data_IF_501306732510
#
_entry.id   IF_501306732510
#
_cell.length_a   1.000
_cell.length_b   1.000
_cell.length_c   1.000
_cell.angle_alpha   90.00
_cell.angle_beta   90.00
_cell.angle_gamma   90.00
#
_symmetry.space_group_name_H-M   'P 1'
#
loop_
_entity.id
_entity.type
_entity.pdbx_description
1 polymer ?
#
# COMPACT_ATOMS: atom_id res chain seq x y z
N UNK A 1 4.39 -24.83 13.70
CA UNK A 1 3.01 -25.75 14.10
C UNK A 1 2.48 -25.91 12.78
N UNK A 2 2.68 -27.02 11.49
CA UNK A 2 1.92 -26.29 10.40
C UNK A 2 0.89 -27.23 10.40
N UNK A 3 -0.42 -26.32 10.31
CA UNK A 3 -1.53 -26.36 9.94
C UNK A 3 -1.49 -26.68 8.81
N UNK A 4 -2.67 -27.66 8.32
CA UNK A 4 -2.33 -28.21 6.90
C UNK A 4 -3.58 -27.66 6.52
N UNK A 5 -3.60 -26.14 5.81
CA UNK A 5 -3.83 -24.97 5.24
C UNK A 5 -4.93 -26.26 4.50
N UNK A 6 -6.28 -26.72 5.02
CA UNK A 6 -7.10 -27.00 4.08
C UNK A 6 -7.54 -25.15 3.85
N UNK A 7 -7.89 -24.80 2.31
CA UNK A 7 -7.90 -23.69 1.97
C UNK A 7 -8.92 -22.92 2.82
N UNK A 8 -7.64 -21.58 3.68
CA UNK A 8 -8.70 -21.09 4.99
C UNK A 8 -9.68 -20.18 4.05
N UNK A 9 -9.65 -19.89 3.18
CA UNK A 9 -10.98 -19.12 2.15
C UNK A 9 -11.62 -19.66 2.05
N UNK A 10 -11.92 -21.22 2.14
CA UNK A 10 -13.37 -22.16 1.54
C UNK A 10 -14.03 -22.54 3.18
N UNK A 11 -13.13 -22.25 4.45
CA UNK A 11 -13.48 -22.23 5.50
C UNK A 11 -14.61 -20.86 5.97
N UNK A 12 -13.57 -20.15 5.70
CA UNK A 12 -14.38 -18.34 5.66
C UNK A 12 -15.95 -18.25 5.42
N UNK A 13 -15.89 -18.96 3.73
CA UNK A 13 -16.72 -19.35 2.89
C UNK A 13 -17.97 -20.09 3.37
N UNK A 14 -17.58 -20.85 4.33
CA UNK A 14 -18.74 -21.60 4.69
C UNK A 14 -19.22 -21.47 5.86
N UNK A 15 -18.68 -20.02 6.44
CA UNK A 15 -19.10 -19.32 7.69
C UNK A 15 -18.01 -19.82 8.90
N UNK A 16 -17.30 -20.70 8.81
CA UNK A 16 -15.93 -20.56 10.16
C UNK A 16 -16.11 -19.92 10.83
N UNK A 17 -16.34 -19.01 12.01
CA UNK A 17 -15.87 -18.13 13.12
C UNK A 17 -14.55 -18.93 13.52
N UNK A 18 -14.32 -20.09 13.47
CA UNK A 18 -13.28 -20.45 14.28
C UNK A 18 -11.78 -20.13 13.29
N UNK A 19 -12.22 -20.15 11.84
CA UNK A 19 -11.01 -20.04 11.44
C UNK A 19 -10.83 -18.72 11.42
N UNK A 20 -12.15 -17.86 11.37
CA UNK A 20 -12.04 -16.56 11.41
C UNK A 20 -10.96 -16.06 12.48
N UNK A 21 -11.40 -16.36 13.53
CA UNK A 21 -10.67 -16.16 14.96
C UNK A 21 -9.19 -16.34 14.84
N UNK A 22 -8.75 -17.41 14.52
CA UNK A 22 -7.27 -17.67 14.19
C UNK A 22 -6.47 -16.92 13.69
N UNK A 23 -7.53 -16.31 11.84
CA UNK A 23 -7.11 -15.13 11.24
C UNK A 23 -6.99 -14.15 11.82
N UNK A 24 -7.84 -13.51 12.52
CA UNK A 24 -7.72 -12.49 13.24
C UNK A 24 -6.66 -12.27 14.52
N UNK A 25 -6.32 -13.20 15.22
CA UNK A 25 -5.42 -13.19 16.28
C UNK A 25 -3.90 -13.48 15.73
N UNK A 26 -3.91 -13.89 14.19
CA UNK A 26 -2.45 -14.25 13.84
C UNK A 26 -2.43 -13.01 13.23
N UNK A 27 -3.16 -12.01 12.51
CA UNK A 27 -2.94 -10.85 11.69
C UNK A 27 -3.37 -9.53 12.49
N UNK A 28 -4.27 -9.62 13.24
CA UNK A 28 -4.59 -8.26 14.17
C UNK A 28 -3.99 -7.12 14.45
N UNK A 29 -2.79 -7.57 15.26
CA UNK A 29 -1.52 -6.89 15.92
C UNK A 29 -0.67 -6.61 14.78
N UNK A 30 -0.10 -7.40 13.44
CA UNK A 30 0.59 -6.67 12.59
C UNK A 30 0.05 -5.98 11.74
N UNK A 31 -1.02 -6.13 11.55
CA UNK A 31 -2.43 -5.07 10.57
C UNK A 31 -2.13 -3.59 11.43
N UNK A 32 -2.24 -3.45 12.90
CA UNK A 32 -2.34 -2.45 13.65
C UNK A 32 -1.07 -1.48 13.52
N UNK A 33 0.27 -2.19 14.04
CA UNK A 33 1.47 -2.07 13.17
C UNK A 33 1.75 -1.49 12.31
N UNK A 34 1.51 -2.06 11.49
CA UNK A 34 1.88 -1.50 9.83
C UNK A 34 0.93 -0.43 9.77
N UNK A 35 -0.81 0.04 9.90
CA UNK A 35 -0.92 0.72 9.66
C UNK A 35 -0.31 2.55 10.94
N UNK A 36 0.05 2.16 11.77
CA UNK A 36 0.40 2.86 12.72
C UNK A 36 1.88 3.23 12.01
N UNK A 37 2.70 2.57 11.48
CA UNK A 37 3.82 3.16 10.68
C UNK A 37 3.71 3.96 9.93
N UNK A 38 2.22 4.30 8.78
CA UNK A 38 1.95 5.05 7.85
C UNK A 38 0.84 6.33 8.67
N UNK A 39 0.25 5.89 9.47
CA UNK A 39 -0.28 7.24 10.23
C UNK A 39 -0.33 7.57 11.42
N UNK A 40 0.67 7.03 12.04
CA UNK A 40 1.38 7.74 13.63
C UNK A 40 0.58 7.79 14.64
N UNK A 41 -0.95 7.50 14.06
CA UNK A 41 -2.02 7.37 15.17
C UNK A 41 -2.42 6.18 15.76
N UNK A 42 -2.18 5.81 16.69
CA UNK A 42 -2.55 4.50 17.46
C UNK A 42 -4.14 3.84 17.57
N UNK A 43 -4.95 5.28 17.94
CA UNK A 43 -6.58 4.81 18.22
C UNK A 43 -6.98 4.44 16.91
N UNK A 44 -6.46 5.55 16.19
CA UNK A 44 -7.11 5.19 14.53
C UNK A 44 -6.87 4.27 14.03
N UNK A 45 -5.31 3.67 14.01
CA UNK A 45 -4.89 2.85 13.48
C UNK A 45 -5.82 0.94 14.14
N UNK A 46 -6.11 1.00 15.47
CA UNK A 46 -7.11 0.08 15.75
C UNK A 46 -8.18 0.23 15.06
N UNK A 47 -9.36 0.84 15.14
CA UNK A 47 -10.27 1.26 14.42
C UNK A 47 -10.13 0.96 12.98
N UNK A 48 -9.29 1.44 12.28
CA UNK A 48 -8.95 0.93 11.01
C UNK A 48 -8.72 -0.60 10.84
N UNK A 49 -7.88 -0.96 11.67
CA UNK A 49 -7.33 -2.26 11.48
C UNK A 49 -8.77 -3.19 11.53
N UNK A 50 -9.60 -2.66 12.53
CA UNK A 50 -11.10 -3.56 13.15
C UNK A 50 -11.81 -3.34 11.85
N UNK A 51 -11.96 -2.32 11.27
CA UNK A 51 -12.94 -2.13 9.76
C UNK A 51 -12.49 -2.97 8.93
N UNK A 52 -11.26 -3.35 8.41
CA UNK A 52 -10.89 -4.30 7.93
C UNK A 52 -11.28 -5.55 7.72
N UNK A 53 -11.05 -5.98 9.33
CA UNK A 53 -11.42 -7.58 9.39
C UNK A 53 -13.02 -7.62 9.22
N UNK A 54 -13.64 -6.77 9.57
CA UNK A 54 -15.20 -6.64 9.66
C UNK A 54 -15.82 -6.40 8.28
N UNK A 55 -15.07 -5.91 7.30
CA UNK A 55 -14.99 -6.13 5.98
C UNK A 55 -14.70 -7.59 5.25
N UNK A 56 -13.45 -7.75 5.57
CA UNK A 56 -13.20 -9.52 5.62
C UNK A 56 -14.24 -10.40 5.81
N UNK A 57 -14.92 -10.31 7.01
CA UNK A 57 -16.02 -10.97 7.19
C UNK A 57 -17.14 -10.89 6.61
N UNK A 58 -17.60 -9.59 6.39
CA UNK A 58 -18.55 -9.33 5.49
C UNK A 58 -18.38 -10.10 3.99
N UNK A 59 -17.53 -9.66 3.63
CA UNK A 59 -16.53 -10.42 2.03
C UNK A 59 -16.55 -11.73 2.09
N UNK A 60 -16.51 -12.35 2.83
CA UNK A 60 -15.73 -13.63 2.81
C UNK A 60 -16.31 -14.63 1.78
N UNK A 61 -17.80 -14.41 1.29
CA UNK A 61 -18.35 -15.42 0.63
C UNK A 61 -17.75 -14.70 -0.55
N UNK A 62 -17.08 -14.14 -1.73
CA UNK A 62 -16.91 -13.22 -2.52
C UNK A 62 -15.38 -13.58 -2.56
N UNK A 63 -14.44 -14.30 -1.70
CA UNK A 63 -13.20 -14.44 -1.45
C UNK A 63 -12.82 -15.64 -2.66
N UNK A 64 -11.89 -15.09 -3.26
CA UNK A 64 -11.18 -15.70 -4.38
C UNK A 64 -10.17 -16.66 -3.94
N UNK A 65 -10.38 -17.94 -4.22
CA UNK A 65 -9.75 -18.99 -3.49
C UNK A 65 -8.08 -19.35 -3.64
N UNK A 66 -8.08 -18.62 -5.20
CA UNK A 66 -6.59 -18.67 -5.56
C UNK A 66 -5.78 -17.13 -5.07
N UNK A 67 -6.53 -16.15 -4.42
CA UNK A 67 -5.46 -15.06 -4.05
C UNK A 67 -5.47 -15.56 -2.73
N UNK A 68 -3.94 -14.89 -2.46
CA UNK A 68 -2.89 -14.89 -1.11
C UNK A 68 -3.95 -14.23 -0.16
N UNK A 69 -4.65 -14.83 0.76
CA UNK A 69 -5.13 -14.14 1.83
C UNK A 69 -4.22 -12.68 2.85
N UNK A 70 -3.24 -13.17 3.20
CA UNK A 70 -2.12 -12.61 3.48
C UNK A 70 -1.94 -10.79 2.77
N UNK A 71 -1.79 -11.08 1.34
CA UNK A 71 -1.96 -10.21 0.44
C UNK A 71 -3.14 -8.65 0.83
N UNK A 72 -3.93 -9.85 0.36
CA UNK A 72 -5.11 -9.27 0.16
C UNK A 72 -5.58 -8.43 1.82
N UNK A 73 -5.37 -8.89 2.67
CA UNK A 73 -5.57 -8.10 4.22
C UNK A 73 -4.52 -6.91 4.30
N UNK A 74 -3.49 -6.84 3.62
CA UNK A 74 -2.42 -5.85 3.90
C UNK A 74 -2.65 -4.48 2.52
N UNK A 75 -2.74 -5.05 1.34
CA UNK A 75 -3.58 -4.36 0.12
C UNK A 75 -4.69 -3.48 1.24
N UNK A 76 -5.80 -4.21 1.75
CA UNK A 76 -7.01 -3.85 2.34
C UNK A 76 -6.72 -2.32 2.94
N UNK A 77 -5.64 -3.20 4.33
CA UNK A 77 -5.18 -2.28 5.70
C UNK A 77 -4.64 -0.87 4.59
N UNK A 78 -3.80 -1.14 3.69
CA UNK A 78 -3.33 0.09 3.14
C UNK A 78 -4.11 1.22 2.83
N UNK A 79 -4.90 0.41 1.90
CA UNK A 79 -6.15 1.01 1.31
C UNK A 79 -6.68 2.34 2.13
N UNK A 80 -6.96 1.43 3.15
CA UNK A 80 -7.61 2.14 4.63
C UNK A 80 -7.24 3.20 5.45
N UNK A 81 -5.36 3.19 5.61
CA UNK A 81 -4.50 4.07 6.05
C UNK A 81 -4.50 5.41 4.67
N UNK A 82 -4.58 5.11 3.72
CA UNK A 82 -4.41 6.08 2.33
C UNK A 82 -6.14 7.16 2.26
N UNK A 83 -6.68 6.05 2.56
CA UNK A 83 -8.32 7.19 2.43
C UNK A 83 -8.04 7.44 3.77
N UNK A 84 -8.08 7.46 5.15
CA UNK A 84 -7.58 7.93 6.50
C UNK A 84 -6.52 9.33 5.98
N UNK A 85 -5.83 9.56 5.44
CA UNK A 85 -4.72 10.03 5.35
C UNK A 85 -5.24 11.43 3.99
N UNK A 86 -6.02 10.59 3.18
CA UNK A 86 -6.62 11.49 1.90
C UNK A 86 -7.69 12.38 2.61
N UNK A 87 -8.68 11.85 3.75
CA UNK A 87 -9.47 12.35 4.34
C UNK A 87 -9.07 13.98 5.15
N UNK A 88 -8.03 13.06 6.31
CA UNK A 88 -7.18 14.27 6.84
C UNK A 88 -6.40 15.45 6.03
N UNK A 89 -5.97 15.08 5.20
CA UNK A 89 -5.55 16.14 3.99
C UNK A 89 -6.19 16.93 3.50
N UNK A 90 -7.71 16.90 3.11
CA UNK A 90 -8.82 17.33 2.69
C UNK A 90 -9.38 18.61 4.14
N UNK A 91 -9.53 17.78 4.84
CA UNK A 91 -9.77 18.91 6.25
C UNK A 91 -8.87 19.79 6.85
N UNK A 92 -7.41 19.29 6.50
CA UNK A 92 -6.68 20.21 6.72
C UNK A 92 -6.88 21.22 5.48
N UNK A 93 -6.99 20.94 4.21
CA UNK A 93 -6.88 22.05 3.15
C UNK A 93 -8.03 22.68 3.15
N UNK A 94 -9.26 22.41 4.02
CA UNK A 94 -9.78 23.29 4.64
C UNK A 94 -9.61 24.23 5.79
N UNK A 95 -8.83 23.90 6.25
CA UNK A 95 -8.38 24.32 7.39
C UNK A 95 -7.57 25.34 7.30
N UNK A 96 -6.26 25.16 6.18
CA UNK A 96 -5.39 25.81 6.10
C UNK A 96 -5.69 27.50 5.17
N UNK A 97 -6.99 27.81 4.91
CA UNK A 97 -6.63 29.28 4.84
C UNK A 97 -6.45 30.03 6.05
N UNK A 98 -6.27 29.37 7.00
CA UNK A 98 -5.28 29.63 8.87
C UNK A 98 -4.03 29.11 8.98
N UNK A 99 -2.62 29.66 8.65
CA UNK A 99 -1.70 29.09 9.52
C UNK A 99 -0.48 28.29 8.56
N UNK A 100 -0.14 29.37 8.02
CA UNK A 100 1.08 28.40 7.09
C UNK A 100 2.00 28.82 8.28
N UNK A 101 3.02 27.84 8.18
CA UNK A 101 4.15 27.53 9.05
C UNK A 101 4.48 26.77 10.29
N UNK A 102 5.52 25.75 10.42
CA UNK A 102 6.08 24.66 11.40
C UNK A 102 5.20 23.17 11.18
N UNK A 103 6.06 22.81 10.57
CA UNK A 103 6.23 21.32 10.86
C UNK A 103 7.32 20.78 9.99
N UNK A 104 8.47 21.50 9.90
CA UNK A 104 9.78 20.93 9.41
C UNK A 104 11.18 20.15 10.17
N UNK A 105 10.56 19.90 11.59
CA UNK A 105 11.43 19.54 12.41
C UNK A 105 11.12 18.24 12.76
N UNK A 106 11.90 17.31 13.15
CA UNK A 106 11.63 15.73 13.97
C UNK A 106 10.91 14.84 12.54
N UNK A 107 11.73 14.88 11.41
CA UNK A 107 11.80 13.27 10.55
C UNK A 107 13.65 12.97 11.40
N UNK A 108 13.96 12.09 11.84
CA UNK A 108 15.29 11.88 12.13
C UNK A 108 16.11 11.41 10.97
N UNK A 109 17.04 12.39 10.97
CA UNK A 109 18.19 12.40 10.08
C UNK A 109 18.86 10.84 8.92
N UNK A 110 18.78 10.11 9.75
CA UNK A 110 18.94 8.45 8.93
C UNK A 110 17.69 8.20 7.94
N UNK A 111 16.67 8.03 9.01
CA UNK A 111 15.36 8.13 7.94
C UNK A 111 15.30 9.22 6.54
N UNK A 112 15.62 10.03 6.75
CA UNK A 112 16.06 10.94 5.85
C UNK A 112 16.94 10.84 4.69
N UNK A 113 17.71 10.17 4.87
CA UNK A 113 19.15 9.58 3.91
C UNK A 113 18.76 8.56 3.25
N UNK A 114 18.72 7.69 4.23
CA UNK A 114 17.56 6.10 3.32
C UNK A 114 16.45 6.62 2.20
N UNK A 115 15.61 7.23 3.05
CA UNK A 115 14.51 7.64 2.23
C UNK A 115 14.51 8.79 0.55
N UNK A 116 16.13 9.21 0.69
CA UNK A 116 16.68 10.09 -0.37
C UNK A 116 17.19 8.95 -1.47
N UNK A 117 17.99 8.55 -0.21
CA UNK A 117 18.64 7.05 -1.32
C UNK A 117 17.70 6.08 -2.43
N UNK A 118 16.66 5.77 -1.58
CA UNK A 118 15.32 5.16 -2.27
C UNK A 118 14.88 5.57 -3.71
N UNK A 119 14.71 7.27 -3.04
CA UNK A 119 13.94 8.26 -3.91
C UNK A 119 15.03 8.08 -5.35
N UNK A 120 15.53 8.25 -4.97
CA UNK A 120 17.23 8.14 -6.35
C UNK A 120 17.25 6.63 -6.87
N UNK A 121 16.99 6.00 -6.46
CA UNK A 121 16.72 4.99 -7.09
C UNK A 121 15.62 4.57 -7.98
N UNK A 122 14.68 4.61 -7.11
CA UNK A 122 13.16 5.01 -7.73
C UNK A 122 13.20 5.88 -9.06
N UNK A 123 13.70 7.02 -9.23
CA UNK A 123 14.15 7.75 -10.43
C UNK A 123 14.93 7.56 -11.49
N UNK A 124 16.07 6.80 -10.87
CA UNK A 124 16.70 5.88 -11.95
C UNK A 124 16.11 5.19 -13.00
N UNK A 125 15.10 4.30 -12.00
CA UNK A 125 14.06 3.10 -12.42
C UNK A 125 14.15 3.96 -13.74
N UNK A 126 12.74 4.47 -12.77
CA UNK A 126 11.77 5.71 -13.89
C UNK A 126 12.37 6.22 -14.85
N UNK A 127 13.43 6.46 -15.30
CA UNK A 127 13.84 7.22 -16.55
C UNK A 127 14.47 6.21 -17.12
N UNK A 128 14.38 5.12 -16.69
CA UNK A 128 14.96 4.05 -18.28
C UNK A 128 13.95 3.26 -18.35
N UNK A 129 12.66 3.38 -17.95
CA UNK A 129 11.66 2.93 -18.52
C UNK A 129 11.15 3.40 -19.61
N UNK A 130 10.85 2.56 -20.33
CA UNK A 130 9.95 3.07 -22.01
C UNK A 130 8.95 4.50 -21.76
N UNK A 131 9.38 5.02 -22.78
CA UNK A 131 8.73 6.40 -22.69
C UNK A 131 7.60 6.84 -22.00
N UNK A 132 6.61 5.73 -22.55
CA UNK A 132 5.13 5.78 -22.48
C UNK A 132 4.76 4.88 -20.95
N UNK A 133 5.28 4.44 -20.40
CA UNK A 133 5.35 3.87 -19.07
C UNK A 133 5.72 4.75 -18.10
N UNK A 134 7.06 5.38 -18.48
CA UNK A 134 7.23 6.68 -17.59
C UNK A 134 6.55 7.69 -17.59
N UNK A 135 5.91 8.23 -18.87
CA UNK A 135 5.01 9.32 -18.74
C UNK A 135 3.50 8.73 -17.57
N UNK A 136 3.05 7.32 -18.33
CA UNK A 136 2.11 6.94 -17.22
C UNK A 136 2.01 7.00 -15.77
N UNK A 137 3.35 6.44 -15.49
CA UNK A 137 4.02 6.47 -14.25
C UNK A 137 3.78 7.67 -13.43
N UNK A 138 4.54 8.86 -14.17
CA UNK A 138 4.36 10.33 -13.50
C UNK A 138 2.56 10.63 -13.59
N UNK A 139 2.37 10.57 -14.56
CA UNK A 139 1.15 10.93 -14.70
C UNK A 139 -0.30 10.86 -13.17
N UNK A 140 0.67 9.30 -13.17
CA UNK A 140 -0.43 8.49 -11.98
C UNK A 140 0.24 9.05 -10.57
N UNK A 141 1.62 9.45 -10.60
CA UNK A 141 2.25 9.82 -9.06
C UNK A 141 2.80 10.97 -8.84
N UNK A 142 2.98 11.70 -9.94
CA UNK A 142 3.14 13.21 -9.57
C UNK A 142 1.85 13.77 -9.99
N UNK A 143 1.09 13.93 -10.92
CA UNK A 143 -0.09 14.76 -11.14
C UNK A 143 -1.15 14.46 -10.37
N UNK A 144 -1.24 12.99 -10.00
CA UNK A 144 -2.32 12.15 -9.33
C UNK A 144 -3.99 12.19 -9.89
N UNK A 145 -3.13 11.65 -11.07
CA UNK A 145 -4.38 11.33 -12.07
C UNK A 145 -4.82 10.11 -12.01
N UNK A 146 -6.10 9.35 -11.91
CA UNK A 146 -6.64 8.15 -11.65
C UNK A 146 -6.59 7.35 -13.19
N UNK A 147 -6.34 6.39 -13.79
CA UNK A 147 -5.89 5.48 -14.62
C UNK A 147 -7.29 5.73 -15.37
N UNK A 148 -8.42 6.16 -15.39
CA UNK A 148 -9.44 6.75 -16.11
C UNK A 148 -9.34 7.88 -16.72
N UNK A 149 -8.57 9.16 -16.29
CA UNK A 149 -8.03 10.05 -16.70
C UNK A 149 -7.01 10.42 -17.21
N UNK A 150 -5.81 9.38 -17.18
CA UNK A 150 -4.76 8.99 -17.94
C UNK A 150 -5.18 8.46 -19.89
N UNK A 151 -5.99 7.68 -19.55
CA UNK A 151 -6.49 6.00 -20.14
C UNK A 151 -7.25 7.49 -21.19
N UNK A 152 -7.97 8.39 -20.71
CA UNK A 152 -8.76 9.46 -21.80
C UNK A 152 -7.74 10.51 -22.71
N UNK A 153 -7.04 10.92 -21.64
CA UNK A 153 -5.53 12.00 -21.90
C UNK A 153 -4.99 10.99 -22.97
N UNK A 154 -4.77 9.76 -22.90
CA UNK A 154 -3.74 9.20 -23.74
C UNK A 154 -4.33 8.76 -24.72
N UNK A 155 -5.10 8.67 -24.93
CA UNK A 155 -6.35 8.06 -26.09
C UNK A 155 -6.34 6.06 -26.25
N UNK A 156 -5.43 5.68 -24.70
CA UNK A 156 -5.82 4.29 -24.65
C UNK A 156 -6.80 3.54 -23.77
N UNK A 157 -6.68 2.68 -23.55
CA UNK A 157 -7.85 1.53 -22.73
C UNK A 157 -6.78 2.03 -21.43
N UNK A 158 -8.20 1.88 -20.40
CA UNK A 158 -7.93 1.62 -18.64
C UNK A 158 -6.87 0.59 -18.52
N UNK A 159 -7.17 -0.56 -18.93
CA UNK A 159 -6.42 -1.65 -18.95
C UNK A 159 -5.08 -1.65 -18.66
N UNK A 160 -5.05 -1.39 -20.45
CA UNK A 160 -3.54 -0.83 -20.63
C UNK A 160 -2.77 0.29 -19.72
N UNK A 161 -3.22 1.35 -19.26
CA UNK A 161 -3.00 2.37 -18.30
C UNK A 161 -2.53 1.18 -16.59
N UNK A 162 -2.94 0.49 -16.51
CA UNK A 162 -3.29 -0.42 -15.31
C UNK A 162 -2.38 -1.41 -15.31
N UNK A 163 -1.98 -1.92 -16.92
CA UNK A 163 -0.92 -2.88 -16.98
C UNK A 163 0.59 -2.04 -17.22
N UNK A 164 0.76 -0.93 -17.46
CA UNK A 164 1.88 0.01 -17.57
C UNK A 164 2.42 0.15 -16.14
N UNK A 165 1.11 0.59 -15.21
CA UNK A 165 1.70 0.90 -13.91
C UNK A 165 1.90 -0.39 -13.70
N UNK A 166 1.41 -1.75 -13.35
CA UNK A 166 1.96 -3.11 -12.86
C UNK A 166 3.51 -3.26 -13.52
N UNK A 167 3.78 -3.25 -14.53
CA UNK A 167 5.19 -3.19 -15.06
C UNK A 167 5.81 -2.29 -14.28
N UNK A 168 5.56 -0.70 -13.88
CA UNK A 168 6.57 0.43 -13.57
C UNK A 168 6.62 -0.36 -12.04
N UNK A 169 5.80 -0.68 -11.13
CA UNK A 169 5.73 -0.63 -9.91
C UNK A 169 6.28 -2.06 -9.62
N UNK A 170 6.61 -3.11 -10.93
CA UNK A 170 7.58 -4.39 -10.76
C UNK A 170 8.59 -4.67 -10.42
N UNK A 171 9.01 -3.44 -11.79
CA UNK A 171 10.51 -3.05 -11.86
C UNK A 171 11.07 -2.42 -11.04
N UNK A 172 10.42 -0.94 -10.24
CA UNK A 172 11.15 -0.38 -9.11
C UNK A 172 11.02 -1.28 -8.23
N UNK A 173 10.12 -2.20 -7.57
CA UNK A 173 10.33 -3.04 -6.45
C UNK A 173 11.44 -3.99 -6.62
N UNK A 174 11.74 -4.59 -7.78
CA UNK A 174 12.65 -5.30 -8.08
C UNK A 174 14.20 -4.65 -7.88
N UNK A 175 14.13 -3.15 -8.30
CA UNK A 175 15.85 -2.57 -8.27
C UNK A 175 15.68 -2.32 -6.06
N UNK A 176 14.73 -2.07 -6.11
CA UNK A 176 14.65 -1.45 -4.47
C UNK A 176 15.18 -3.38 -3.94
N UNK A 177 14.74 -4.15 -4.09
CA UNK A 177 15.02 -5.29 -3.17
C UNK A 177 16.34 -5.60 -3.72
N UNK A 178 16.76 -5.47 -4.90
CA UNK A 178 18.50 -5.72 -5.58
C UNK A 178 19.33 -4.90 -4.48
N UNK A 179 19.06 -3.73 -4.66
CA UNK A 179 19.84 -2.36 -3.61
C UNK A 179 19.76 -3.01 -1.73
N UNK A 180 18.67 -3.33 -1.28
CA UNK A 180 18.34 -4.43 -0.07
C UNK A 180 19.82 -5.20 0.16
N UNK A 181 19.13 -6.15 -0.98
CA UNK A 181 20.29 -7.37 -0.69
C UNK A 181 21.53 -6.96 -0.82
N UNK A 182 22.14 -6.01 -1.77
CA UNK A 182 23.46 -4.94 -2.00
C UNK A 182 23.57 -5.10 -0.38
N UNK A 183 23.42 -4.14 0.32
CA UNK A 183 23.40 -3.36 1.47
C UNK A 183 23.42 -4.37 2.40
N UNK A 184 22.99 -5.72 2.55
CA UNK A 184 22.87 -6.99 3.80
C UNK A 184 24.19 -7.41 2.94
N UNK A 185 24.42 -7.36 2.19
CA UNK A 185 25.99 -8.46 1.82
C UNK A 185 27.07 -7.18 2.06
N UNK A 186 26.80 -6.07 2.32
CA UNK A 186 28.00 -5.05 2.35
C UNK A 186 28.12 -4.77 3.77
N UNK A 187 27.26 -4.83 4.89
CA UNK A 187 27.51 -4.75 5.78
C UNK A 187 27.63 -6.37 6.47
N UNK A 188 27.83 -7.67 6.40
CA UNK A 188 27.97 -8.91 6.89
C UNK A 188 29.85 -8.99 6.19
#
# INVERSE_FOLDING_TARGET
>A
MDIQIGNIILQLQQDDKYAFKQLYEQYYSRVVAFIVGMIKKEDIANDLAQDVFVNLWLGRKRLDISQNLQNYIFVASRNAAINYLRKELAHVHEQIETVQEKIYAESNVEDSIFAREINLLVEMVVSDMPKQRQLIYRMSREEGLSNNEIANKLGISKRSVENQLSIALKEIRQSILTYIIFLLYMLS
#
